data_IF_995486018528
#
_entry.id   IF_995486018528
#
_cell.length_a   1.000
_cell.length_b   1.000
_cell.length_c   1.000
_cell.angle_alpha   90.00
_cell.angle_beta   90.00
_cell.angle_gamma   90.00
#
_symmetry.space_group_name_H-M   'P 1'
#
loop_
_entity.id
_entity.type
_entity.pdbx_description
1 polymer ?
#
# COMPACT_ATOMS: atom_id res chain seq x y z
N UNK A 1 -14.08 -36.50 -2.91
CA UNK A 1 -13.40 -37.25 -1.98
C UNK A 1 -14.02 -38.53 -2.46
N UNK A 2 -12.43 -38.92 -2.72
CA UNK A 2 -12.73 -40.92 -3.07
C UNK A 2 -13.28 -41.52 -1.90
N UNK A 3 -14.48 -42.28 -2.54
CA UNK A 3 -15.19 -43.63 -1.94
C UNK A 3 -14.83 -44.11 -0.64
N UNK A 4 -13.69 -44.80 -1.14
CA UNK A 4 -12.60 -45.06 -0.57
C UNK A 4 -11.90 -45.00 0.69
N UNK A 5 -12.08 -43.64 1.06
CA UNK A 5 -11.81 -43.57 2.90
C UNK A 5 -12.72 -43.15 3.64
N UNK A 6 -13.83 -43.46 2.70
CA UNK A 6 -15.14 -43.69 3.99
C UNK A 6 -14.85 -45.11 4.38
N UNK A 7 -14.70 -45.93 3.43
CA UNK A 7 -14.82 -47.50 3.62
C UNK A 7 -13.98 -47.65 4.61
N UNK A 8 -12.46 -46.97 4.20
CA UNK A 8 -11.33 -47.35 5.05
C UNK A 8 -11.79 -46.61 6.56
N UNK A 9 -12.18 -45.71 6.98
CA UNK A 9 -12.81 -44.85 8.07
C UNK A 9 -13.95 -45.68 8.93
N UNK A 10 -14.99 -46.35 8.24
CA UNK A 10 -15.86 -47.70 8.74
C UNK A 10 -15.21 -49.01 9.22
N UNK A 11 -14.38 -49.16 8.27
CA UNK A 11 -13.72 -50.45 8.71
C UNK A 11 -13.07 -50.54 10.03
N UNK A 12 -11.82 -49.52 10.02
CA UNK A 12 -11.52 -49.06 11.30
C UNK A 12 -12.49 -49.19 12.66
N UNK A 13 -13.62 -48.01 12.43
CA UNK A 13 -14.42 -48.39 13.70
C UNK A 13 -15.31 -49.38 13.77
N UNK A 14 -15.81 -50.03 13.15
CA UNK A 14 -16.60 -51.61 13.18
C UNK A 14 -17.12 -52.08 14.21
N UNK A 15 -15.77 -52.37 15.54
CA UNK A 15 -16.08 -52.79 16.24
C UNK A 15 -16.29 -52.13 17.59
N UNK A 16 -16.72 -50.95 17.62
CA UNK A 16 -17.38 -49.64 18.31
C UNK A 16 -18.60 -49.07 17.71
N UNK A 17 -19.06 -49.37 16.75
CA UNK A 17 -20.55 -49.40 16.00
C UNK A 17 -21.46 -50.08 16.79
N UNK A 18 -22.08 -49.45 17.85
CA UNK A 18 -23.75 -49.98 18.19
C UNK A 18 -24.57 -49.62 17.62
N UNK A 19 -25.11 -50.10 16.30
CA UNK A 19 -26.07 -49.74 15.60
C UNK A 19 -27.42 -49.52 15.87
N UNK A 20 -28.02 -48.72 16.60
CA UNK A 20 -28.93 -48.25 17.19
C UNK A 20 -29.86 -47.65 15.53
N UNK A 21 -29.18 -47.74 14.68
CA UNK A 21 -29.90 -46.77 13.79
C UNK A 21 -28.96 -47.51 12.60
N UNK A 22 -29.61 -47.57 11.14
CA UNK A 22 -29.25 -48.02 10.04
C UNK A 22 -27.92 -47.73 9.67
N UNK A 23 -27.47 -48.25 8.99
CA UNK A 23 -25.89 -48.21 8.47
C UNK A 23 -25.77 -47.01 7.61
N UNK A 24 -26.66 -47.51 6.31
CA UNK A 24 -27.06 -46.48 5.58
C UNK A 24 -27.11 -44.45 5.78
N UNK A 25 -28.01 -44.64 7.09
CA UNK A 25 -27.98 -43.56 8.12
C UNK A 25 -26.64 -42.87 8.48
N UNK A 26 -25.81 -43.54 8.66
CA UNK A 26 -24.59 -42.74 9.54
C UNK A 26 -23.85 -42.84 8.33
N UNK A 27 -23.26 -43.50 7.07
CA UNK A 27 -22.54 -43.34 5.83
C UNK A 27 -22.95 -42.11 5.39
N UNK A 28 -24.29 -41.61 4.91
CA UNK A 28 -24.86 -40.65 4.47
C UNK A 28 -24.41 -39.32 5.27
N UNK A 29 -24.56 -39.75 6.90
CA UNK A 29 -24.24 -37.91 7.64
C UNK A 29 -22.59 -37.96 7.76
N UNK A 30 -22.09 -39.03 7.48
CA UNK A 30 -20.32 -39.21 7.09
C UNK A 30 -19.71 -38.48 6.16
N UNK A 31 -20.70 -39.01 5.06
CA UNK A 31 -20.12 -38.39 3.69
C UNK A 31 -20.67 -36.77 3.83
N UNK A 32 -21.88 -36.42 4.45
CA UNK A 32 -22.20 -34.99 3.92
C UNK A 32 -21.51 -34.20 5.01
N UNK A 33 -21.13 -34.70 6.46
CA UNK A 33 -20.01 -33.94 6.92
C UNK A 33 -18.74 -33.23 6.54
N UNK A 34 -18.31 -34.41 5.75
CA UNK A 34 -16.81 -34.71 5.48
C UNK A 34 -16.94 -33.51 4.30
N UNK A 35 -18.01 -33.60 3.19
CA UNK A 35 -18.35 -32.55 2.08
C UNK A 35 -18.70 -31.11 2.60
N UNK A 36 -19.20 -30.87 3.64
CA UNK A 36 -19.08 -29.71 4.11
C UNK A 36 -18.27 -28.87 4.93
N UNK A 37 -17.41 -30.04 5.15
CA UNK A 37 -15.90 -29.45 5.85
C UNK A 37 -14.87 -28.96 4.51
N UNK A 38 -15.23 -30.01 3.92
CA UNK A 38 -14.06 -29.39 2.80
C UNK A 38 -14.89 -27.89 1.93
N UNK A 39 -15.85 -27.93 1.70
CA UNK A 39 -16.51 -26.87 1.28
C UNK A 39 -15.97 -25.62 2.10
N UNK A 40 -15.78 -25.78 3.48
CA UNK A 40 -15.53 -24.49 4.13
C UNK A 40 -14.58 -24.37 4.69
N UNK A 41 -13.51 -25.39 4.61
CA UNK A 41 -12.25 -25.18 4.18
C UNK A 41 -11.52 -24.40 2.95
N UNK A 42 -12.02 -24.78 2.36
CA UNK A 42 -12.33 -23.81 0.51
C UNK A 42 -12.73 -22.57 0.93
N UNK A 43 -13.62 -22.46 1.29
CA UNK A 43 -14.53 -20.97 1.53
C UNK A 43 -13.49 -20.06 2.64
N UNK A 44 -12.48 -20.87 3.56
CA UNK A 44 -11.77 -20.11 5.01
C UNK A 44 -10.54 -19.38 3.74
N UNK A 45 -9.92 -21.31 2.74
CA UNK A 45 -9.22 -20.17 2.25
C UNK A 45 -8.95 -19.39 1.12
N UNK A 46 -10.02 -18.94 0.31
CA UNK A 46 -10.33 -18.12 -0.48
C UNK A 46 -10.75 -16.61 0.17
N UNK A 47 -11.32 -16.39 1.63
CA UNK A 47 -11.42 -15.31 2.20
C UNK A 47 -9.67 -14.98 3.03
N UNK A 48 -8.95 -16.22 3.02
CA UNK A 48 -7.67 -15.51 3.23
C UNK A 48 -6.91 -15.13 2.26
N UNK A 49 -7.02 -15.43 0.76
CA UNK A 49 -6.45 -14.89 -0.19
C UNK A 49 -6.89 -13.65 -0.15
N UNK A 50 -8.24 -13.29 -0.42
CA UNK A 50 -8.71 -11.91 -0.64
C UNK A 50 -8.43 -11.16 0.32
N UNK A 51 -8.34 -11.30 1.71
CA UNK A 51 -7.58 -10.57 2.80
C UNK A 51 -5.90 -10.54 2.53
N UNK A 52 -5.67 -11.40 2.17
CA UNK A 52 -3.79 -10.93 2.06
C UNK A 52 -3.71 -9.76 0.52
N UNK A 53 -4.84 -10.31 -0.65
CA UNK A 53 -4.60 -9.16 -1.94
C UNK A 53 -5.25 -7.99 -1.00
N UNK A 54 -6.08 -8.03 0.17
CA UNK A 54 -6.57 -6.36 0.41
C UNK A 54 -5.84 -5.82 1.24
N UNK A 55 -4.76 -6.49 1.99
CA UNK A 55 -3.59 -6.25 2.56
C UNK A 55 -2.55 -5.60 1.52
N UNK A 56 -2.24 -6.26 1.09
CA UNK A 56 -0.97 -6.41 0.06
C UNK A 56 -1.19 -4.64 -0.82
N UNK A 57 -2.51 -4.67 -1.29
CA UNK A 57 -2.81 -3.44 -1.91
C UNK A 57 -2.68 -2.35 -1.24
N UNK A 58 -3.66 -2.11 0.01
CA UNK A 58 -3.29 -1.20 1.13
C UNK A 58 -1.98 -1.14 1.61
N UNK A 59 -1.10 -1.86 1.46
CA UNK A 59 0.44 -1.34 1.76
C UNK A 59 1.20 -1.08 0.78
N UNK A 60 0.72 -1.03 -0.79
CA UNK A 60 0.93 -0.55 -1.78
C UNK A 60 0.89 0.79 -1.98
N UNK A 61 -0.21 1.27 -1.26
CA UNK A 61 -0.77 2.51 -1.75
C UNK A 61 -0.42 3.42 -0.22
N UNK A 62 -0.26 2.41 1.02
CA UNK A 62 0.35 3.29 1.67
C UNK A 62 2.12 3.82 1.26
N UNK A 63 2.61 2.79 1.31
CA UNK A 63 4.20 3.07 0.45
C UNK A 63 4.20 3.89 -0.13
N UNK A 64 3.39 4.28 -0.95
CA UNK A 64 3.58 5.16 -2.33
C UNK A 64 2.95 6.42 -1.23
N UNK A 65 2.27 6.86 -0.55
CA UNK A 65 1.86 8.14 0.18
C UNK A 65 3.33 8.30 1.42
N UNK A 66 3.76 7.06 1.68
CA UNK A 66 4.87 7.52 2.81
C UNK A 66 6.21 7.79 1.40
N UNK A 67 6.58 7.31 0.49
CA UNK A 67 7.62 7.95 -0.05
C UNK A 67 7.22 8.91 -0.89
N UNK A 68 6.26 9.34 -1.28
CA UNK A 68 5.79 11.35 -1.80
C UNK A 68 5.85 12.29 -0.41
N UNK A 69 5.25 11.20 0.70
CA UNK A 69 5.38 12.58 2.05
C UNK A 69 7.24 12.47 2.25
N UNK A 70 7.71 11.76 2.36
CA UNK A 70 9.70 11.77 2.68
C UNK A 70 10.08 12.63 1.46
N UNK A 71 9.80 12.36 0.58
CA UNK A 71 10.17 13.49 -0.94
C UNK A 71 9.88 14.69 -0.89
N UNK A 72 8.59 14.74 -0.51
CA UNK A 72 8.17 16.52 -0.09
C UNK A 72 9.04 16.91 1.05
N UNK A 73 8.82 16.02 2.46
CA UNK A 73 10.18 16.81 3.44
C UNK A 73 11.29 16.82 3.18
N UNK A 74 11.86 15.61 2.48
CA UNK A 74 13.18 16.69 1.70
C UNK A 74 13.22 17.65 1.33
N UNK A 75 12.69 17.93 0.11
CA UNK A 75 12.34 19.13 -0.49
C UNK A 75 11.87 20.38 0.29
N UNK A 76 10.87 20.10 1.31
CA UNK A 76 10.92 20.93 2.03
C UNK A 76 12.46 21.29 3.02
N UNK A 77 12.87 20.32 3.43
CA UNK A 77 14.11 21.01 3.97
C UNK A 77 15.41 21.49 3.36
N UNK A 78 15.41 21.10 2.08
CA UNK A 78 16.69 21.85 0.94
C UNK A 78 15.69 23.34 0.64
N UNK A 79 14.39 23.66 0.55
CA UNK A 79 14.07 24.73 0.48
C UNK A 79 14.89 25.42 1.59
N UNK A 80 14.68 25.73 2.77
CA UNK A 80 15.17 25.82 4.47
C UNK A 80 16.66 26.25 3.90
N UNK A 81 17.42 25.35 3.21
CA UNK A 81 18.83 25.60 3.43
C UNK A 81 18.91 26.86 2.31
N UNK A 82 17.73 27.09 1.63
CA UNK A 82 18.17 28.73 0.15
C UNK A 82 18.75 29.85 1.62
N UNK A 83 19.39 30.46 1.18
CA UNK A 83 19.48 32.09 0.86
C UNK A 83 18.15 32.84 1.13
N UNK A 84 18.33 33.52 2.02
CA UNK A 84 16.60 33.88 2.61
C UNK A 84 16.18 34.68 1.15
N UNK A 85 17.13 35.46 0.47
CA UNK A 85 16.31 36.30 -0.78
C UNK A 85 16.45 35.27 -2.00
N UNK A 86 16.92 34.19 -2.19
CA UNK A 86 16.52 33.05 -3.02
C UNK A 86 15.12 32.26 -2.63
N UNK A 87 15.59 31.89 -1.50
CA UNK A 87 13.71 31.44 -0.90
C UNK A 87 12.60 32.31 -1.18
N UNK A 88 12.73 33.35 -0.58
CA UNK A 88 11.74 34.59 -0.94
C UNK A 88 11.23 35.04 -2.29
N UNK A 89 12.17 34.73 -3.46
CA UNK A 89 11.92 34.68 -4.82
C UNK A 89 11.36 33.27 -5.39
N UNK A 90 11.85 32.64 -5.10
CA UNK A 90 11.46 30.87 -5.56
C UNK A 90 9.90 30.57 -4.89
N UNK A 91 9.96 31.32 -3.52
CA UNK A 91 8.11 31.23 -2.82
C UNK A 91 7.33 31.72 -3.49
N UNK A 92 7.35 32.87 -3.55
CA UNK A 92 7.06 33.75 -4.83
C UNK A 92 6.63 33.53 -6.07
N UNK A 93 7.49 33.12 -6.99
CA UNK A 93 7.46 32.97 -7.81
C UNK A 93 6.26 30.87 -8.01
N UNK A 94 6.87 30.28 -6.92
CA UNK A 94 6.05 29.02 -7.32
C UNK A 94 4.77 28.80 -6.32
N UNK A 95 5.42 29.10 -5.36
CA UNK A 95 4.05 29.33 -4.28
C UNK A 95 3.20 30.27 -4.32
N UNK A 96 3.07 31.55 -4.83
CA UNK A 96 1.81 32.55 -4.98
C UNK A 96 1.96 32.31 -6.66
N UNK A 97 2.78 31.83 -7.35
CA UNK A 97 2.62 31.54 -8.92
C UNK A 97 3.06 32.98 -9.25
N UNK A 98 3.20 33.94 -8.85
CA UNK A 98 3.55 35.84 -9.62
C UNK A 98 4.75 35.34 -10.47
N UNK A 99 4.59 35.54 -11.90
CA UNK A 99 4.92 35.99 -13.07
C UNK A 99 6.65 36.53 -12.77
N UNK A 100 7.64 36.62 -13.40
CA UNK A 100 8.97 37.30 -12.80
C UNK A 100 9.40 38.70 -12.39
N UNK A 101 8.03 39.36 -13.55
CA UNK A 101 7.99 40.91 -13.18
C UNK A 101 7.42 40.94 -12.41
N UNK A 102 5.83 40.46 -11.77
CA UNK A 102 5.03 40.88 -10.55
C UNK A 102 6.53 40.67 -9.38
N UNK A 103 7.43 39.52 -9.21
CA UNK A 103 8.24 39.34 -8.12
C UNK A 103 9.77 40.38 -8.50
N UNK A 104 9.91 40.59 -9.52
CA UNK A 104 10.74 41.98 -9.27
C UNK A 104 10.42 42.94 -8.93
N UNK A 105 9.17 43.77 -9.20
CA UNK A 105 8.37 44.56 -9.11
C UNK A 105 8.44 44.70 -7.38
N UNK A 106 7.87 43.71 -6.98
CA UNK A 106 7.74 43.39 -5.40
C UNK A 106 8.88 43.32 -4.72
N UNK A 107 9.65 42.99 -5.25
CA UNK A 107 10.86 42.64 -4.29
C UNK A 107 12.29 43.98 -4.79
N UNK A 108 11.84 44.88 -5.24
CA UNK A 108 12.65 46.21 -6.32
C UNK A 108 13.46 45.24 -6.87
N UNK A 109 13.46 44.40 -7.23
CA UNK A 109 14.95 44.07 -7.96
C UNK A 109 14.97 44.08 -9.20
N UNK A 110 16.09 43.64 -10.23
CA UNK A 110 15.70 43.46 -11.88
C UNK A 110 15.18 42.13 -11.84
N UNK A 111 14.57 42.03 -13.08
CA UNK A 111 13.86 40.37 -13.68
C UNK A 111 15.28 39.51 -13.88
N UNK A 112 16.20 40.26 -14.48
CA UNK A 112 17.51 39.57 -15.04
C UNK A 112 17.83 38.77 -12.89
N UNK A 113 17.98 39.78 -12.36
CA UNK A 113 18.46 39.33 -10.85
C UNK A 113 17.34 38.14 -10.12
N UNK A 114 16.07 38.25 -10.61
CA UNK A 114 15.23 36.82 -10.13
C UNK A 114 15.36 35.91 -10.68
N UNK A 115 15.81 35.55 -12.07
CA UNK A 115 16.32 34.63 -12.92
C UNK A 115 17.32 33.95 -11.87
N UNK A 116 18.51 35.11 -12.06
CA UNK A 116 19.57 34.18 -11.10
C UNK A 116 19.29 33.65 -9.96
N UNK A 117 18.35 34.57 -8.85
CA UNK A 117 17.95 33.69 -7.72
C UNK A 117 17.37 32.04 -7.87
N UNK A 118 16.19 32.45 -8.84
CA UNK A 118 15.30 31.03 -9.56
C UNK A 118 16.62 29.89 -9.76
N UNK A 119 17.33 30.25 -10.40
CA UNK A 119 18.69 29.52 -11.12
C UNK A 119 19.48 28.91 -10.19
N UNK A 120 19.68 29.70 -9.06
CA UNK A 120 20.68 29.86 -8.30
C UNK A 120 19.66 28.93 -7.22
N UNK A 121 18.56 28.71 -6.74
CA UNK A 121 17.44 27.65 -6.29
C UNK A 121 17.35 26.63 -7.00
N UNK A 122 17.51 26.39 -7.66
CA UNK A 122 17.63 24.97 -8.46
C UNK A 122 18.50 24.32 -8.69
N UNK A 123 19.78 24.91 -8.45
CA UNK A 123 21.06 24.31 -8.87
C UNK A 123 21.03 24.13 -7.02
N UNK A 124 21.04 24.83 -6.11
CA UNK A 124 21.03 24.38 -4.46
C UNK A 124 20.09 22.99 -4.22
N UNK A 125 18.92 23.39 -4.75
CA UNK A 125 18.27 21.98 -4.43
C UNK A 125 18.10 21.21 -5.01
N UNK A 126 18.89 21.22 -6.45
CA UNK A 126 19.13 19.62 -7.09
C UNK A 126 20.61 19.18 -6.15
N UNK A 127 21.59 20.08 -5.81
CA UNK A 127 22.68 19.38 -5.17
C UNK A 127 22.24 19.03 -3.97
N UNK A 128 21.10 19.72 -3.03
CA UNK A 128 20.71 19.39 -1.94
C UNK A 128 19.72 17.75 -2.02
N UNK A 129 19.03 17.62 -3.00
CA UNK A 129 18.59 16.24 -3.69
C UNK A 129 19.49 15.00 -3.88
N UNK A 130 20.85 15.48 -4.64
CA UNK A 130 21.41 13.93 -5.04
C UNK A 130 22.70 14.08 -3.70
N UNK A 131 22.88 14.70 -3.09
CA UNK A 131 23.46 14.44 -1.78
C UNK A 131 22.94 13.94 -0.32
N UNK A 132 21.78 13.50 -0.89
CA UNK A 132 20.63 12.41 0.21
C UNK A 132 20.09 11.19 -0.33
#
# INVERSE_FOLDING_TARGET
>A
MPVQDVFIKLWHRRKRLTVKKSLKSYLFRAAYNTLMDNYRKQQRHDEMLSSYYHTAVMRAVETDSTIKNERLSKIKGCIELLPEKCKQVFVESKISGLKRAQVAEKLNITIKTVEGHITRAYALLKTCLETQ
#
